data_IF_028547800397
#
_entry.id   IF_028547800397
#
_cell.length_a   1.000
_cell.length_b   1.000
_cell.length_c   1.000
_cell.angle_alpha   90.00
_cell.angle_beta   90.00
_cell.angle_gamma   90.00
#
_symmetry.space_group_name_H-M   'P 1'
#
loop_
_entity.id
_entity.type
_entity.pdbx_description
1 polymer ?
#
# COMPACT_ATOMS: atom_id res chain seq x y z
N UNK A 1 -17.22 -14.63 0.97
CA UNK A 1 -17.24 -13.04 1.00
C UNK A 1 -15.90 -12.61 0.74
N UNK A 2 -15.84 -11.39 0.37
CA UNK A 2 -14.96 -10.09 0.27
C UNK A 2 -14.18 -9.86 1.41
N UNK A 3 -13.37 -9.88 1.69
CA UNK A 3 -12.65 -8.94 2.68
C UNK A 3 -11.77 -8.52 2.45
N UNK A 4 -11.42 -6.48 2.56
CA UNK A 4 -10.24 -6.14 2.03
C UNK A 4 -9.37 -5.67 3.37
N UNK A 5 -7.88 -5.50 3.27
CA UNK A 5 -7.45 -5.32 4.79
C UNK A 5 -6.77 -3.71 4.05
N UNK A 6 -6.60 -2.62 4.47
CA UNK A 6 -5.65 -1.70 4.20
C UNK A 6 -5.26 -0.98 5.66
N UNK A 7 -3.88 -0.57 4.89
CA UNK A 7 -3.05 0.21 5.89
C UNK A 7 -4.02 1.71 6.70
N UNK A 8 -4.55 1.72 7.95
CA UNK A 8 -4.66 2.99 8.76
C UNK A 8 -4.07 3.84 8.64
N UNK A 9 -2.98 3.76 9.37
CA UNK A 9 -2.06 4.29 9.51
C UNK A 9 -1.69 5.00 8.77
N UNK A 10 -0.63 4.48 8.41
CA UNK A 10 -0.47 4.51 6.65
C UNK A 10 -0.33 5.43 5.63
N UNK A 11 -1.98 5.63 4.96
CA UNK A 11 -3.23 6.17 4.55
C UNK A 11 -3.28 7.62 4.65
N UNK A 12 -3.81 7.31 6.18
CA UNK A 12 -3.22 8.95 7.13
C UNK A 12 -1.95 9.70 6.80
N UNK A 13 -1.31 9.52 7.26
CA UNK A 13 -0.04 9.75 6.99
C UNK A 13 0.20 9.89 5.51
N UNK A 14 -0.09 9.38 4.22
CA UNK A 14 0.66 9.73 3.35
C UNK A 14 -0.68 11.19 2.75
N UNK A 15 -1.92 10.49 3.54
CA UNK A 15 -2.75 11.91 3.08
C UNK A 15 -2.48 13.37 3.59
N UNK A 16 -2.20 12.92 4.83
CA UNK A 16 -1.38 14.71 5.10
C UNK A 16 -0.17 14.96 4.66
N UNK A 17 0.77 14.16 4.52
CA UNK A 17 2.01 14.39 3.80
C UNK A 17 1.75 14.90 2.28
N UNK A 18 0.64 14.21 1.66
CA UNK A 18 0.49 15.22 0.42
C UNK A 18 -0.18 16.30 -0.18
N UNK A 19 -1.13 16.53 1.18
CA UNK A 19 -1.76 17.43 1.57
C UNK A 19 -0.75 19.04 2.22
N UNK A 20 0.38 18.45 3.11
CA UNK A 20 1.19 19.36 3.24
C UNK A 20 2.12 20.26 2.43
N UNK A 21 2.32 18.78 1.37
CA UNK A 21 3.10 19.29 0.05
C UNK A 21 2.40 20.33 -0.78
N UNK A 22 0.91 19.64 -1.37
CA UNK A 22 0.63 20.88 -1.99
C UNK A 22 0.23 21.98 -1.14
N UNK A 23 0.35 21.94 0.07
CA UNK A 23 0.05 23.73 0.81
C UNK A 23 1.21 23.95 0.71
N UNK A 24 2.43 23.76 0.85
CA UNK A 24 3.76 24.04 0.79
C UNK A 24 4.25 24.64 -0.44
N UNK A 25 3.90 24.15 -1.68
CA UNK A 25 4.11 24.17 -2.85
C UNK A 25 2.93 25.45 -3.16
N UNK A 26 2.05 25.90 -3.38
CA UNK A 26 1.05 26.66 -3.38
C UNK A 26 1.90 28.00 -2.68
N UNK A 27 1.65 27.84 -1.15
CA UNK A 27 1.99 28.63 -0.36
C UNK A 27 3.79 29.74 -0.99
N UNK A 28 4.27 28.63 -0.96
CA UNK A 28 5.74 29.24 -1.36
C UNK A 28 6.00 30.09 -2.78
N UNK A 29 4.77 29.75 -3.86
CA UNK A 29 4.78 30.15 -5.21
C UNK A 29 3.87 31.24 -4.76
N UNK A 30 3.05 31.64 -4.56
CA UNK A 30 2.11 32.84 -4.30
C UNK A 30 3.11 34.15 -3.14
N UNK A 31 3.83 33.36 -1.88
CA UNK A 31 4.84 34.51 -1.45
C UNK A 31 5.90 34.59 -1.93
N UNK A 32 6.40 34.40 -3.28
CA UNK A 32 7.48 34.91 -4.09
C UNK A 32 7.33 36.33 -4.34
N UNK A 33 7.77 37.13 -4.55
CA UNK A 33 7.69 38.34 -5.43
C UNK A 33 7.83 38.58 -6.74
N UNK A 34 6.59 38.98 -7.59
CA UNK A 34 6.88 38.38 -9.12
C UNK A 34 7.76 38.68 -9.86
N UNK A 35 8.55 39.88 -9.35
CA UNK A 35 10.30 39.71 -9.85
C UNK A 35 10.81 38.14 -10.22
N UNK A 36 10.48 37.68 -9.04
CA UNK A 36 10.96 36.04 -9.16
C UNK A 36 10.28 35.40 -9.75
N UNK A 37 9.23 35.47 -9.66
CA UNK A 37 7.84 34.61 -10.56
C UNK A 37 8.72 35.00 -11.84
N UNK A 38 8.70 36.32 -12.12
CA UNK A 38 8.79 36.12 -13.84
C UNK A 38 10.30 35.62 -14.59
N UNK A 39 11.45 35.46 -13.15
CA UNK A 39 12.57 34.85 -13.71
C UNK A 39 12.35 33.01 -14.06
N UNK A 40 11.23 32.69 -13.42
CA UNK A 40 10.42 31.26 -13.72
C UNK A 40 10.78 31.00 -15.36
N UNK A 41 11.40 30.44 -16.38
CA UNK A 41 11.00 30.32 -17.29
C UNK A 41 9.84 29.50 -17.73
N UNK A 42 9.49 29.45 -18.87
CA UNK A 42 7.48 28.33 -18.98
C UNK A 42 8.39 26.76 -18.95
N UNK A 43 9.76 26.57 -19.50
CA UNK A 43 10.17 25.00 -18.94
C UNK A 43 10.51 24.57 -17.42
N UNK A 44 11.00 25.52 -16.93
CA UNK A 44 11.36 25.51 -15.49
C UNK A 44 9.71 25.46 -14.90
N UNK A 45 8.89 25.97 -15.02
CA UNK A 45 7.95 25.79 -14.51
C UNK A 45 6.56 24.38 -15.03
N UNK A 46 6.85 24.16 -16.00
CA UNK A 46 6.10 22.94 -16.70
C UNK A 46 7.45 21.57 -15.66
N UNK A 47 8.75 21.70 -15.46
CA UNK A 47 10.04 20.79 -14.98
C UNK A 47 9.51 20.63 -13.74
N UNK A 48 9.04 21.72 -12.57
CA UNK A 48 8.72 21.50 -11.24
C UNK A 48 7.05 21.00 -10.84
N UNK A 49 6.29 21.44 -11.79
CA UNK A 49 5.09 20.55 -12.23
C UNK A 49 5.24 19.37 -12.32
N UNK A 50 6.19 19.11 -13.25
CA UNK A 50 6.29 17.51 -13.52
C UNK A 50 7.09 16.56 -11.70
N UNK A 51 7.77 17.14 -11.94
CA UNK A 51 8.81 16.59 -10.40
C UNK A 51 7.43 16.47 -9.43
N UNK A 52 6.50 17.49 -9.00
CA UNK A 52 5.60 17.67 -8.68
C UNK A 52 4.50 15.89 -8.65
N UNK A 53 4.10 16.38 -9.97
CA UNK A 53 3.12 15.38 -10.02
C UNK A 53 3.62 14.00 -10.00
N UNK A 54 5.05 13.71 -10.34
CA UNK A 54 5.44 12.15 -9.80
C UNK A 54 5.65 12.04 -8.65
N UNK A 55 5.98 12.96 -7.65
CA UNK A 55 5.91 12.83 -6.26
C UNK A 55 4.48 12.62 -5.56
N UNK A 56 3.36 12.99 -6.26
CA UNK A 56 2.16 13.10 -5.61
C UNK A 56 1.27 11.45 -6.47
N UNK A 57 2.06 11.30 -7.56
CA UNK A 57 1.49 10.02 -7.87
C UNK A 57 2.68 8.53 -7.23
N UNK A 58 3.95 9.30 -6.70
CA UNK A 58 4.13 7.91 -6.18
C UNK A 58 3.06 7.76 -4.24
N UNK A 59 2.91 9.22 -3.73
CA UNK A 59 2.07 9.07 -2.78
C UNK A 59 0.41 8.22 -3.05
N UNK A 60 -0.15 8.58 -3.97
CA UNK A 60 -0.93 7.61 -4.88
C UNK A 60 -0.98 6.28 -4.40
N UNK A 61 0.29 5.93 -5.69
CA UNK A 61 0.57 4.07 -5.23
C UNK A 61 0.48 3.47 -3.89
N UNK A 62 1.35 4.65 -2.98
CA UNK A 62 1.31 4.10 -1.70
C UNK A 62 -0.04 4.00 -0.81
N UNK A 63 -1.32 4.91 -0.95
CA UNK A 63 -2.26 5.13 -0.74
C UNK A 63 -2.95 3.75 -1.52
N UNK A 64 -3.16 3.43 -2.62
CA UNK A 64 -3.59 2.22 -3.04
C UNK A 64 -3.31 0.99 -2.40
N UNK A 65 -2.46 0.92 -1.83
CA UNK A 65 -1.63 -0.68 -1.12
C UNK A 65 -3.07 -1.06 -0.91
N UNK A 66 -3.46 -2.42 -0.41
CA UNK A 66 -4.21 -3.45 -0.17
C UNK A 66 -3.94 -4.72 -0.09
N UNK A 67 -4.69 -5.58 0.61
CA UNK A 67 -5.01 -7.22 0.45
C UNK A 67 -6.32 -7.27 0.52
N UNK A 68 -6.79 -7.87 -0.59
CA UNK A 68 -8.07 -8.22 -1.03
C UNK A 68 -8.13 -9.82 -0.78
N UNK A 69 -8.76 -10.22 0.31
CA UNK A 69 -9.56 -11.90 0.14
C UNK A 69 -10.94 -12.06 -0.82
N UNK A 70 -11.18 -13.18 -1.34
CA UNK A 70 -12.26 -13.94 -1.58
C UNK A 70 -12.22 -15.12 -1.76
N UNK A 71 -13.80 -15.74 -2.09
CA UNK A 71 -13.48 -17.19 -2.09
C UNK A 71 -12.39 -17.98 -3.11
N UNK A 72 -11.83 -17.26 -4.13
CA UNK A 72 -10.91 -18.00 -5.35
C UNK A 72 -9.70 -17.43 -4.27
N UNK A 73 -9.53 -16.86 -3.57
CA UNK A 73 -7.91 -16.65 -3.25
C UNK A 73 -7.92 -14.89 -2.83
N UNK A 74 -6.22 -14.69 -2.63
CA UNK A 74 -6.08 -13.67 -2.12
C UNK A 74 -5.56 -12.73 -3.69
N UNK A 75 -5.72 -11.58 -3.26
CA UNK A 75 -4.66 -10.28 -3.80
C UNK A 75 -4.06 -9.46 -3.39
N UNK A 76 -3.23 -9.17 -3.56
CA UNK A 76 -2.16 -8.04 -3.16
C UNK A 76 -1.73 -6.70 -3.88
N UNK A 77 -2.15 -5.64 -3.96
CA UNK A 77 -1.75 -4.73 -4.11
C UNK A 77 -0.21 -4.28 -3.30
N UNK A 78 0.69 -3.94 -4.27
CA UNK A 78 1.85 -3.33 -3.30
C UNK A 78 1.97 -2.00 -4.44
N UNK A 79 1.70 -0.85 -3.86
CA UNK A 79 1.94 0.58 -4.60
C UNK A 79 1.35 0.33 -5.80
N UNK A 80 2.06 0.20 -7.34
CA UNK A 80 1.33 0.10 -8.68
C UNK A 80 1.20 -2.00 -9.02
N UNK A 81 1.55 -2.22 -8.28
CA UNK A 81 1.93 -3.95 -8.60
C UNK A 81 1.01 -4.98 -8.19
N UNK A 82 -0.03 -5.54 -8.66
CA UNK A 82 -0.95 -6.13 -7.97
C UNK A 82 -1.02 -7.17 -9.27
N UNK A 83 -1.28 -8.72 -7.82
CA UNK A 83 -0.78 -10.37 -7.44
C UNK A 83 -1.73 -10.93 -7.35
N UNK A 84 -2.23 -11.35 -7.87
CA UNK A 84 -3.10 -12.55 -7.33
C UNK A 84 -2.50 -14.02 -7.38
N UNK A 85 -3.29 -15.01 -5.76
CA UNK A 85 -2.91 -15.74 -5.49
C UNK A 85 -4.33 -16.86 -5.33
N UNK A 86 -4.22 -17.67 -5.78
CA UNK A 86 -5.44 -18.92 -5.24
C UNK A 86 -4.99 -19.56 -4.06
N UNK A 87 -5.96 -19.76 -3.57
CA UNK A 87 -6.09 -20.18 -2.03
C UNK A 87 -4.77 -21.79 -2.03
N UNK A 88 -4.67 -22.33 -2.16
CA UNK A 88 -4.09 -23.70 -2.99
C UNK A 88 -2.38 -23.50 -3.04
N UNK A 89 -2.34 -22.07 -3.74
CA UNK A 89 -0.49 -21.52 -4.06
C UNK A 89 -0.13 -20.71 -2.52
N UNK A 90 -1.13 -20.19 -1.40
CA UNK A 90 -0.62 -19.68 -0.37
C UNK A 90 -0.57 -21.04 0.83
N UNK A 91 0.60 -20.77 1.72
CA UNK A 91 0.78 -21.52 2.75
C UNK A 91 0.48 -20.95 4.09
N UNK A 92 1.31 -20.07 4.20
CA UNK A 92 0.93 -18.93 5.41
C UNK A 92 1.18 -17.29 5.13
N UNK A 93 0.52 -16.75 6.54
CA UNK A 93 0.54 -15.51 6.07
C UNK A 93 1.27 -15.46 7.71
N UNK A 94 2.91 -14.37 7.82
CA UNK A 94 2.84 -14.33 9.12
C UNK A 94 3.46 -12.96 9.42
N UNK A 95 3.43 -11.93 10.55
CA UNK A 95 3.70 -11.30 11.08
C UNK A 95 4.83 -11.06 12.15
N UNK A 96 6.18 -11.15 11.77
CA UNK A 96 7.10 -11.57 12.74
C UNK A 96 7.07 -9.90 14.00
N UNK A 97 8.17 -10.41 15.00
CA UNK A 97 8.59 -8.94 15.80
C UNK A 97 9.87 -8.71 14.91
N UNK A 98 9.42 -7.32 14.74
CA UNK A 98 10.32 -6.62 13.90
C UNK A 98 10.43 -6.75 12.17
N UNK A 99 9.58 -7.47 11.88
CA UNK A 99 9.18 -7.21 10.65
C UNK A 99 7.80 -6.02 10.85
N UNK A 100 8.49 -5.03 9.20
CA UNK A 100 7.64 -4.00 9.06
C UNK A 100 6.41 -4.09 8.61
N UNK A 101 6.47 -5.31 7.62
CA UNK A 101 4.97 -5.87 7.28
C UNK A 101 4.97 -7.00 7.52
N UNK A 102 3.68 -8.00 7.21
CA UNK A 102 3.27 -9.41 6.93
C UNK A 102 3.97 -9.51 5.56
N UNK A 103 4.81 -11.00 5.80
CA UNK A 103 5.23 -11.68 4.64
C UNK A 103 4.13 -13.31 4.70
N UNK A 104 3.96 -13.14 3.31
CA UNK A 104 3.14 -14.32 2.67
C UNK A 104 3.83 -15.59 2.10
N UNK A 105 3.69 -16.76 2.59
CA UNK A 105 4.53 -17.74 1.70
C UNK A 105 3.91 -18.31 1.06
N UNK A 106 4.70 -18.71 -0.40
CA UNK A 106 3.83 -19.22 -1.31
C UNK A 106 4.41 -20.83 -1.02
N UNK A 107 3.81 -21.73 -2.01
CA UNK A 107 3.61 -23.26 -2.40
C UNK A 107 4.93 -23.51 -3.46
N UNK A 108 5.80 -22.59 -3.83
CA UNK A 108 6.43 -23.04 -5.00
C UNK A 108 7.77 -21.94 -4.07
N UNK A 109 8.03 -21.82 -2.43
CA UNK A 109 9.05 -21.68 -2.15
C UNK A 109 9.50 -20.04 -1.75
N UNK A 110 8.61 -19.53 -2.43
CA UNK A 110 8.87 -17.91 -2.64
C UNK A 110 7.98 -17.13 -1.86
N UNK A 111 8.44 -15.83 -0.96
CA UNK A 111 7.82 -15.18 -0.29
C UNK A 111 7.19 -13.90 -0.58
N UNK A 112 6.05 -13.26 -0.78
CA UNK A 112 5.30 -11.80 -0.70
C UNK A 112 5.36 -10.97 0.23
N UNK A 113 5.64 -9.98 0.12
CA UNK A 113 5.44 -9.03 1.46
C UNK A 113 4.06 -8.46 1.25
N UNK A 114 3.49 -8.13 1.86
CA UNK A 114 2.10 -7.41 1.80
C UNK A 114 2.06 -6.29 2.58
N UNK A 115 2.10 -5.19 1.78
CA UNK A 115 2.92 -4.02 2.44
C UNK A 115 1.39 -3.55 2.96
N UNK A 116 0.10 -3.75 2.88
CA UNK A 116 -1.22 -3.25 3.57
C UNK A 116 -1.05 -3.90 4.77
N UNK A 117 -0.27 -4.70 5.30
CA UNK A 117 -0.63 -5.42 6.88
C UNK A 117 0.78 -5.10 7.18
N UNK A 118 0.83 -3.75 8.07
CA UNK A 118 2.13 -3.33 8.97
C UNK A 118 1.63 -3.01 10.19
N UNK A 119 2.86 -3.55 10.51
CA UNK A 119 3.30 -4.13 12.23
C UNK A 119 2.90 -2.35 13.37
N UNK A 120 2.90 -1.65 12.05
CA UNK A 120 2.61 0.00 13.27
C UNK A 120 1.16 0.09 13.17
N UNK A 121 0.17 -0.51 12.47
CA UNK A 121 -0.90 -0.75 12.95
C UNK A 121 -1.40 -1.55 14.31
N UNK A 122 -0.59 -2.19 15.21
CA UNK A 122 -0.75 -2.98 15.54
C UNK A 122 -1.72 -3.78 16.06
N UNK A 123 -2.90 -3.90 17.11
CA UNK A 123 -3.88 -5.11 16.79
C UNK A 123 -4.46 -5.14 15.33
N UNK A 124 -4.79 -4.22 14.82
CA UNK A 124 -5.10 -4.42 13.46
C UNK A 124 -4.53 -5.29 12.22
N UNK A 125 -3.58 -5.15 12.60
CA UNK A 125 -2.20 -5.87 11.76
C UNK A 125 -2.17 -7.35 12.30
N UNK A 126 -2.50 -7.66 13.28
CA UNK A 126 -2.06 -8.91 14.18
C UNK A 126 -3.46 -9.82 13.57
N UNK A 127 -4.97 -9.06 13.84
CA UNK A 127 -6.37 -9.00 13.75
C UNK A 127 -6.17 -9.23 12.07
N UNK A 128 -5.67 -8.78 11.53
CA UNK A 128 -5.20 -9.10 9.77
C UNK A 128 -4.95 -10.30 9.61
N UNK A 129 -4.01 -10.34 10.08
CA UNK A 129 -2.65 -11.94 10.16
C UNK A 129 -3.74 -13.25 10.48
N UNK A 130 -4.40 -13.22 11.76
CA UNK A 130 -5.15 -14.29 11.83
C UNK A 130 -6.17 -14.42 11.37
N UNK A 131 -7.13 -13.26 10.85
CA UNK A 131 -8.09 -13.40 9.82
C UNK A 131 -8.06 -14.25 8.62
N UNK A 132 -6.55 -13.59 7.88
CA UNK A 132 -6.37 -14.66 6.28
C UNK A 132 -5.86 -15.94 6.88
N UNK A 133 -4.91 -16.38 7.81
CA UNK A 133 -4.49 -17.04 8.67
C UNK A 133 -5.56 -18.07 8.26
N UNK A 134 -6.83 -18.04 9.18
CA UNK A 134 -8.16 -19.05 9.35
C UNK A 134 -8.79 -19.19 8.16
N UNK A 135 -8.65 -18.52 7.11
CA UNK A 135 -9.14 -18.62 5.60
C UNK A 135 -8.15 -19.41 5.12
N UNK A 136 -6.85 -19.12 5.42
CA UNK A 136 -5.98 -20.44 4.15
C UNK A 136 -6.74 -21.56 4.82
N UNK A 137 -6.26 -21.42 6.33
CA UNK A 137 -6.79 -23.20 7.16
C UNK A 137 -8.20 -24.09 6.58
N UNK A 138 -9.41 -22.58 6.47
CA UNK A 138 -10.84 -23.27 5.76
C UNK A 138 -10.44 -24.05 4.61
N UNK A 139 -10.07 -23.36 3.16
CA UNK A 139 -9.55 -23.58 1.77
C UNK A 139 -9.05 -24.94 1.91
N UNK A 140 -7.73 -24.79 2.47
CA UNK A 140 -7.03 -26.15 2.92
C UNK A 140 -7.43 -27.45 3.21
N UNK A 141 -8.43 -27.03 4.12
CA UNK A 141 -9.38 -28.21 4.75
C UNK A 141 -10.30 -28.96 3.12
N UNK A 142 -10.95 -28.54 3.34
CA UNK A 142 -12.01 -28.34 1.86
C UNK A 142 -11.93 -28.86 0.69
N UNK A 143 -10.05 -28.74 0.28
CA UNK A 143 -9.01 -29.61 -0.89
C UNK A 143 -8.51 -30.93 -0.41
N UNK A 144 -8.94 -31.06 1.15
CA UNK A 144 -8.60 -32.35 1.46
C UNK A 144 -9.68 -33.60 1.57
N UNK A 145 -10.87 -32.95 1.62
CA UNK A 145 -12.16 -33.85 1.96
C UNK A 145 -12.70 -33.92 0.32
N UNK A 146 -12.06 -33.44 -0.74
CA UNK A 146 -12.39 -34.14 -2.21
C UNK A 146 -11.63 -34.71 -2.80
#
# INVERSE_FOLDING_TARGET
>A
MAHTYRPFGARIAVAIVALVLVAAVVVLWVALPGEVQDQFSWIQRVTLLLVFAVMLAALWGLFRTSVRTDDTGLQITNVFKVRAYSWPQVITISLRRGDPWAVLDLADGTSVVAMAIQASDGAKAEGAVRDISRQIDEHSRTERDD
#
